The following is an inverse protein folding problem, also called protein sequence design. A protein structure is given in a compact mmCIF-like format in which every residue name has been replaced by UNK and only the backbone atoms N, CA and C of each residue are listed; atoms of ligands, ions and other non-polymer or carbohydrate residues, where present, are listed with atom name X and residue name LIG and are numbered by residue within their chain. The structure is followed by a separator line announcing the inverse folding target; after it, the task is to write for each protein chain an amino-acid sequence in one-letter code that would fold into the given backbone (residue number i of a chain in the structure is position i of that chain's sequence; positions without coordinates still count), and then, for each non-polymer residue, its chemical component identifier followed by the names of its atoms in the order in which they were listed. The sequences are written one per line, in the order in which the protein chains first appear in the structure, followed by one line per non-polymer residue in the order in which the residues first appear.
data_IF_837485749581
#
_entry.id   IF_837485749581
#
_cell.length_a   1.000
_cell.length_b   1.000
_cell.length_c   1.000
_cell.angle_alpha   90.00
_cell.angle_beta   90.00
_cell.angle_gamma   90.00
#
_symmetry.space_group_name_H-M   'P 1'
#
loop_
_entity.id
_entity.type
_entity.pdbx_description
1 polymer ?
#
# COMPACT_ATOMS: atom_id res chain seq x y z
N UNK A 1 34.76 -32.65 6.10
CA UNK A 1 34.11 -33.75 5.21
C UNK A 1 35.20 -35.23 6.06
N UNK A 2 33.85 -35.68 7.26
CA UNK A 2 34.44 -37.12 7.86
C UNK A 2 33.75 -38.15 6.79
N UNK A 3 34.34 -38.87 6.78
CA UNK A 3 33.54 -40.76 6.26
C UNK A 3 33.31 -41.15 6.97
N UNK A 4 32.20 -41.58 7.17
CA UNK A 4 32.37 -42.91 8.06
C UNK A 4 33.11 -44.06 7.67
N UNK A 5 34.12 -44.40 8.68
CA UNK A 5 34.59 -45.33 8.86
C UNK A 5 33.91 -46.99 9.80
N UNK A 6 33.92 -47.46 8.42
CA UNK A 6 33.59 -49.03 8.80
C UNK A 6 34.84 -49.57 9.10
N UNK A 7 34.89 -49.96 10.71
CA UNK A 7 36.03 -51.30 11.05
C UNK A 7 35.62 -52.66 10.70
N UNK A 8 36.05 -53.42 9.73
CA UNK A 8 36.15 -54.39 9.86
C UNK A 8 37.51 -55.69 10.57
N UNK A 9 37.39 -55.51 11.97
CA UNK A 9 38.11 -56.53 12.57
C UNK A 9 37.82 -57.97 11.62
N UNK A 10 39.38 -58.45 11.49
CA UNK A 10 38.92 -60.13 11.04
C UNK A 10 39.80 -61.07 11.98
N UNK A 11 39.17 -61.82 12.19
CA UNK A 11 39.98 -62.72 13.03
C UNK A 11 39.47 -64.24 12.43
N UNK A 12 40.54 -64.99 11.86
CA UNK A 12 40.18 -66.28 11.64
C UNK A 12 40.06 -67.24 13.07
N UNK A 13 38.96 -68.02 13.02
CA UNK A 13 39.26 -69.43 13.10
C UNK A 13 37.27 -69.79 13.07
N UNK A 14 37.95 -71.49 12.41
CA UNK A 14 36.77 -72.23 11.75
C UNK A 14 36.13 -73.25 12.76
N UNK A 15 35.21 -72.65 13.18
CA UNK A 15 34.50 -73.11 13.74
C UNK A 15 32.48 -72.87 13.30
N UNK A 16 31.47 -74.05 12.59
CA UNK A 16 30.21 -73.34 12.72
C UNK A 16 29.67 -72.18 12.84
N UNK A 17 29.29 -72.16 11.56
CA UNK A 17 28.44 -70.98 10.97
C UNK A 17 27.12 -70.73 11.85
N UNK A 18 27.24 -69.56 12.79
CA UNK A 18 26.17 -68.86 13.66
C UNK A 18 26.30 -67.45 12.71
N UNK A 19 25.37 -67.34 12.17
CA UNK A 19 25.39 -65.95 11.61
C UNK A 19 25.41 -64.28 12.39
N UNK A 20 26.74 -64.11 12.32
CA UNK A 20 26.66 -63.05 13.16
C UNK A 20 25.53 -61.51 12.00
N UNK A 21 25.10 -61.63 13.28
CA UNK A 21 23.76 -60.18 13.19
C UNK A 21 24.83 -59.24 13.21
N UNK A 22 24.95 -58.49 12.01
CA UNK A 22 25.36 -56.84 12.14
C UNK A 22 24.95 -56.04 12.93
N UNK A 23 24.91 -55.87 14.33
CA UNK A 23 24.34 -54.67 14.40
C UNK A 23 24.69 -53.65 13.69
N UNK A 24 24.34 -53.51 12.65
CA UNK A 24 24.75 -51.88 11.86
C UNK A 24 23.84 -50.78 12.51
N UNK A 25 25.11 -49.92 13.11
CA UNK A 25 24.40 -48.68 13.59
C UNK A 25 24.36 -47.32 12.89
N UNK A 26 23.59 -46.90 12.62
CA UNK A 26 23.31 -45.93 11.65
C UNK A 26 23.55 -45.00 12.38
N UNK A 27 24.43 -43.68 12.46
CA UNK A 27 24.44 -42.89 12.47
C UNK A 27 23.60 -41.91 12.13
N UNK A 28 22.55 -41.03 12.86
CA UNK A 28 21.29 -40.48 12.11
C UNK A 28 21.58 -39.07 12.56
N UNK A 29 23.16 -38.52 13.16
CA UNK A 29 22.84 -37.24 13.72
C UNK A 29 23.17 -36.29 12.22
N UNK A 30 23.87 -36.30 11.31
CA UNK A 30 24.20 -35.83 10.20
C UNK A 30 22.56 -35.52 8.97
N UNK A 31 21.72 -36.29 9.48
CA UNK A 31 20.49 -36.04 8.97
C UNK A 31 19.39 -35.21 9.85
N UNK A 32 20.07 -35.50 10.89
CA UNK A 32 18.89 -34.59 12.01
C UNK A 32 19.48 -33.05 11.71
N UNK A 33 20.76 -33.19 11.80
CA UNK A 33 21.64 -31.47 11.30
C UNK A 33 20.95 -31.13 9.97
N UNK A 34 21.08 -31.78 8.94
CA UNK A 34 20.32 -31.42 7.99
C UNK A 34 18.93 -30.58 8.19
N UNK A 35 18.06 -31.55 8.30
CA UNK A 35 17.02 -31.44 8.79
C UNK A 35 16.85 -29.65 9.87
N UNK A 36 17.47 -29.66 10.58
CA UNK A 36 17.67 -28.50 11.27
C UNK A 36 17.91 -27.64 10.62
N UNK A 37 19.06 -27.70 9.90
CA UNK A 37 18.85 -26.26 8.89
C UNK A 37 18.24 -25.81 7.80
N UNK A 38 17.21 -27.01 7.43
CA UNK A 38 16.24 -26.63 6.16
C UNK A 38 14.96 -25.92 7.28
N UNK A 39 14.90 -26.78 8.51
CA UNK A 39 13.69 -25.74 9.20
C UNK A 39 14.11 -24.10 9.60
N UNK A 40 15.27 -24.42 9.78
CA UNK A 40 15.41 -22.93 10.45
C UNK A 40 16.24 -22.04 8.91
N UNK A 41 16.48 -22.59 7.99
CA UNK A 41 16.25 -21.82 6.81
C UNK A 41 14.75 -21.46 5.61
N UNK A 42 14.05 -22.33 6.54
CA UNK A 42 12.43 -22.19 5.93
C UNK A 42 12.04 -20.84 7.56
N UNK A 43 12.51 -20.92 8.43
CA UNK A 43 11.62 -19.81 9.13
C UNK A 43 12.49 -18.68 9.12
N UNK A 44 13.73 -18.59 8.65
CA UNK A 44 14.24 -17.32 7.92
C UNK A 44 13.44 -16.83 7.32
N UNK A 45 13.47 -17.53 6.12
CA UNK A 45 12.99 -17.49 4.87
C UNK A 45 11.27 -16.64 4.76
N UNK A 46 10.30 -16.98 6.40
CA UNK A 46 9.49 -16.76 6.04
C UNK A 46 9.16 -15.83 7.25
N UNK A 47 9.76 -15.73 7.95
CA UNK A 47 10.14 -14.46 8.92
C UNK A 47 10.68 -12.82 8.14
N UNK A 48 11.36 -13.11 7.32
CA UNK A 48 11.25 -11.64 6.22
C UNK A 48 10.32 -11.96 5.61
N UNK A 49 9.71 -12.40 4.76
CA UNK A 49 8.58 -12.31 4.08
C UNK A 49 7.22 -11.75 4.88
N UNK A 50 7.37 -10.75 5.48
CA UNK A 50 6.13 -9.89 5.90
C UNK A 50 5.25 -8.96 4.49
N UNK A 51 4.18 -9.68 4.52
CA UNK A 51 3.38 -9.31 3.17
C UNK A 51 3.02 -6.99 3.71
N UNK A 52 3.62 -6.59 2.96
CA UNK A 52 3.16 -5.17 3.26
C UNK A 52 2.13 -5.10 2.95
N UNK A 53 0.80 -5.31 3.53
CA UNK A 53 -0.70 -5.16 3.13
C UNK A 53 -1.06 -3.94 3.63
N UNK A 54 -1.56 -3.00 2.38
CA UNK A 54 -1.83 -1.61 2.59
C UNK A 54 -3.58 -1.70 3.19
N UNK A 55 -3.06 -1.20 4.37
CA UNK A 55 -4.46 -1.06 5.00
C UNK A 55 -5.18 0.21 4.14
N UNK A 56 -6.49 -0.13 3.52
CA UNK A 56 -7.06 0.94 2.91
C UNK A 56 -8.45 1.21 3.81
N UNK A 57 -7.94 2.50 4.71
CA UNK A 57 -9.13 2.71 5.47
C UNK A 57 -10.27 3.67 5.11
N UNK A 58 -11.27 2.65 4.31
CA UNK A 58 -12.49 3.22 4.30
C UNK A 58 -13.32 4.07 5.15
N UNK A 59 -13.63 5.92 4.85
CA UNK A 59 -14.50 6.35 6.04
C UNK A 59 -15.89 5.38 5.76
N UNK A 60 -16.04 5.03 7.01
CA UNK A 60 -17.67 4.29 7.20
C UNK A 60 -18.73 5.94 6.77
N UNK A 61 -19.61 4.76 5.90
CA UNK A 61 -20.66 6.42 5.64
C UNK A 61 -21.54 6.68 6.93
N UNK A 62 -21.12 6.62 8.14
CA UNK A 62 -21.80 7.00 9.40
C UNK A 62 -21.76 8.36 10.07
N UNK A 63 -21.50 8.94 8.95
CA UNK A 63 -21.57 10.25 9.10
C UNK A 63 -22.34 11.44 8.33
N UNK A 64 -23.37 11.36 8.44
CA UNK A 64 -24.64 11.29 7.61
C UNK A 64 -25.45 12.85 8.55
N UNK A 65 -24.86 13.26 9.70
CA UNK A 65 -25.71 14.52 10.81
C UNK A 65 -24.45 15.16 11.01
N UNK A 66 -23.93 15.96 9.77
CA UNK A 66 -23.39 17.13 10.49
C UNK A 66 -22.99 17.83 9.41
N UNK A 67 -24.43 18.33 8.57
CA UNK A 67 -24.43 19.19 7.54
C UNK A 67 -23.64 20.83 7.42
N UNK A 68 -22.88 21.17 8.43
CA UNK A 68 -21.81 22.53 9.05
C UNK A 68 -20.82 22.20 9.50
N UNK A 69 -20.42 20.60 9.65
CA UNK A 69 -18.86 20.36 9.89
C UNK A 69 -18.61 20.21 8.55
N UNK A 70 -19.26 19.04 7.51
CA UNK A 70 -19.48 18.84 6.18
C UNK A 70 -18.53 20.17 5.47
N UNK A 71 -19.43 21.17 4.95
CA UNK A 71 -19.05 22.08 4.31
C UNK A 71 -17.02 22.77 4.55
N UNK A 72 -16.83 23.35 5.97
CA UNK A 72 -15.48 23.49 6.22
C UNK A 72 -14.49 21.95 5.96
N UNK A 73 -15.08 21.39 6.10
CA UNK A 73 -14.37 19.61 5.27
C UNK A 73 -14.07 19.77 4.14
N UNK A 74 -15.15 19.94 3.26
CA UNK A 74 -15.23 19.77 1.96
C UNK A 74 -14.27 20.81 1.39
N UNK A 75 -14.37 22.58 1.77
CA UNK A 75 -13.12 23.19 1.64
C UNK A 75 -11.54 22.85 1.54
N UNK A 76 -11.60 21.82 2.89
CA UNK A 76 -9.93 21.04 2.94
C UNK A 76 -9.87 19.90 1.90
N UNK A 77 -11.19 19.67 1.44
CA UNK A 77 -10.60 18.56 0.46
C UNK A 77 -10.13 18.49 -1.16
N UNK A 78 -9.28 17.39 -1.08
CA UNK A 78 -9.01 17.15 -2.37
C UNK A 78 -9.05 16.26 -3.30
N UNK A 79 -9.68 16.11 -4.56
CA UNK A 79 -10.36 15.77 -5.39
C UNK A 79 -9.37 15.42 -6.32
N UNK A 80 -9.03 13.87 -6.67
CA UNK A 80 -7.99 13.27 -7.81
C UNK A 80 -8.87 12.47 -8.79
N UNK A 81 -8.41 13.15 -10.46
CA UNK A 81 -9.48 12.22 -10.96
C UNK A 81 -8.32 11.44 -11.46
N UNK A 82 -8.88 10.10 -11.90
CA UNK A 82 -7.50 9.36 -12.49
C UNK A 82 -8.09 9.08 -13.98
N UNK A 83 -7.32 9.69 -14.88
CA UNK A 83 -7.85 10.04 -16.59
C UNK A 83 -6.58 9.10 -17.62
N UNK A 84 -6.85 8.83 -18.91
CA UNK A 84 -6.48 7.96 -19.51
C UNK A 84 -4.69 8.69 -19.94
N UNK A 85 -4.15 7.44 -20.09
CA UNK A 85 -2.75 7.17 -20.54
C UNK A 85 -2.05 7.62 -18.93
N UNK A 86 -1.97 7.48 -17.95
CA UNK A 86 -1.50 7.87 -16.72
C UNK A 86 -1.51 9.11 -16.30
N UNK A 87 -2.62 10.42 -17.01
CA UNK A 87 -3.04 11.28 -16.85
C UNK A 87 -3.54 11.59 -15.16
N UNK A 88 -3.40 12.45 -14.88
CA UNK A 88 -3.87 12.68 -13.43
C UNK A 88 -3.88 13.91 -13.15
N UNK A 89 -5.15 14.53 -12.83
CA UNK A 89 -5.83 15.73 -12.75
C UNK A 89 -6.71 15.56 -11.21
N UNK A 90 -6.56 16.91 -10.62
CA UNK A 90 -6.90 17.42 -9.32
C UNK A 90 -8.01 18.62 -9.49
N UNK A 91 -8.78 18.58 -8.34
CA UNK A 91 -9.07 19.98 -7.72
C UNK A 91 -9.24 20.07 -6.38
N UNK A 92 -9.60 21.42 -5.61
CA UNK A 92 -9.45 21.43 -4.46
C UNK A 92 -10.96 22.24 -4.24
N UNK A 93 -11.41 21.32 -2.95
CA UNK A 93 -12.79 22.19 -2.56
C UNK A 93 -14.05 21.16 -2.92
N UNK A 94 -15.31 21.95 -2.99
CA UNK A 94 -15.91 21.51 -3.77
C UNK A 94 -15.84 21.57 -5.01
N UNK A 95 -16.78 20.74 -5.88
CA UNK A 95 -16.50 21.00 -7.52
C UNK A 95 -17.47 22.59 -7.78
N UNK A 96 -16.69 22.96 -8.93
CA UNK A 96 -17.32 24.29 -9.46
C UNK A 96 -17.74 23.47 -10.72
N UNK A 97 -18.93 22.75 -11.26
CA UNK A 97 -19.00 22.59 -12.44
C UNK A 97 -19.45 23.63 -14.14
N UNK A 98 -18.89 24.64 -13.37
CA UNK A 98 -19.24 25.35 -14.63
C UNK A 98 -17.95 26.07 -14.91
N UNK A 99 -16.70 25.76 -14.26
CA UNK A 99 -15.55 26.23 -14.49
C UNK A 99 -14.61 25.28 -14.54
N UNK A 100 -14.32 24.71 -15.64
CA UNK A 100 -13.14 23.89 -15.86
C UNK A 100 -11.93 24.10 -15.54
N UNK A 101 -11.43 25.47 -15.57
CA UNK A 101 -9.98 25.88 -15.21
C UNK A 101 -10.05 25.04 -13.88
N UNK A 102 -10.75 25.03 -13.00
CA UNK A 102 -10.29 24.58 -11.26
C UNK A 102 -9.68 23.39 -11.57
N UNK A 103 -10.02 22.71 -12.89
CA UNK A 103 -9.18 21.28 -12.93
C UNK A 103 -7.68 21.36 -13.15
N UNK A 104 -6.68 20.81 -12.19
CA UNK A 104 -5.05 21.35 -13.14
C UNK A 104 -4.96 19.26 -13.48
N UNK A 105 -4.17 19.83 -14.18
CA UNK A 105 -3.07 18.71 -14.64
C UNK A 105 -1.63 18.27 -13.72
N UNK A 106 -1.49 17.16 -13.57
CA UNK A 106 -0.86 16.82 -12.49
C UNK A 106 -0.25 15.33 -13.45
N UNK A 107 1.05 14.68 -12.41
CA UNK A 107 1.54 13.75 -13.36
C UNK A 107 1.91 12.94 -11.85
N UNK A 108 2.54 11.92 -12.00
CA UNK A 108 3.28 10.73 -10.64
C UNK A 108 4.69 11.66 -10.76
N UNK A 109 5.36 12.38 -10.88
CA UNK A 109 6.88 12.68 -10.92
C UNK A 109 6.69 13.10 -9.24
N UNK A 110 7.84 13.35 -8.88
CA UNK A 110 8.05 14.09 -7.62
C UNK A 110 7.81 15.59 -7.49
N UNK A 111 8.07 16.59 -8.58
CA UNK A 111 7.15 17.78 -8.68
C UNK A 111 6.22 17.51 -8.75
N UNK A 112 5.59 16.66 -9.27
CA UNK A 112 3.93 16.79 -9.61
C UNK A 112 2.92 16.57 -8.41
N UNK A 113 2.05 15.38 -8.58
CA UNK A 113 1.66 15.29 -7.33
C UNK A 113 1.68 15.32 -5.90
N UNK A 114 2.87 14.52 -5.64
CA UNK A 114 3.75 14.33 -4.61
C UNK A 114 3.67 15.80 -3.85
N UNK A 115 4.33 16.61 -4.87
CA UNK A 115 4.61 17.85 -4.14
C UNK A 115 3.61 18.93 -3.58
N UNK A 116 2.39 18.48 -4.25
CA UNK A 116 1.17 19.57 -4.01
C UNK A 116 0.39 18.56 -2.33
N UNK A 117 0.79 17.39 -2.74
CA UNK A 117 0.34 16.59 -1.62
C UNK A 117 1.18 17.08 -0.20
N UNK A 118 2.10 17.15 -0.11
CA UNK A 118 3.59 17.21 0.15
C UNK A 118 3.41 19.04 1.30
N UNK A 119 2.97 19.64 0.02
CA UNK A 119 2.36 21.04 0.66
C UNK A 119 1.38 21.63 1.64
N UNK A 120 0.13 20.64 1.35
CA UNK A 120 -0.93 20.58 2.13
C UNK A 120 -0.39 19.94 2.88
N UNK A 121 0.15 18.97 3.87
CA UNK A 121 0.35 17.99 4.27
C UNK A 121 1.39 18.46 5.70
N UNK A 122 1.91 19.56 5.43
CA UNK A 122 3.26 19.74 5.70
C UNK A 122 3.51 19.68 7.64
N UNK A 123 2.30 20.07 8.33
CA UNK A 123 2.08 20.58 9.49
C UNK A 123 2.10 18.44 9.99
N UNK A 124 1.32 18.04 9.15
CA UNK A 124 1.16 16.31 9.72
C UNK A 124 2.85 15.49 9.55
N UNK A 125 3.30 16.36 8.04
CA UNK A 125 5.26 15.50 8.06
C UNK A 125 6.06 16.61 9.34
N UNK A 126 5.97 17.95 9.67
CA UNK A 126 6.77 17.49 10.77
C UNK A 126 6.56 17.18 11.86
N UNK A 127 5.19 16.75 12.33
CA UNK A 127 4.97 16.09 13.89
C UNK A 127 5.18 14.82 13.19
N UNK A 128 5.08 14.03 12.46
CA UNK A 128 5.95 12.76 12.11
C UNK A 128 7.54 12.54 12.01
N UNK A 129 7.90 13.74 11.28
CA UNK A 129 9.45 13.78 11.90
C UNK A 129 10.13 14.45 12.92
N UNK A 130 8.81 14.76 13.89
CA UNK A 130 9.52 14.65 15.53
C UNK A 130 9.22 13.25 15.84
N UNK A 131 8.27 12.63 15.84
CA UNK A 131 8.34 11.26 16.43
C UNK A 131 9.55 10.21 15.86
N UNK A 132 9.32 10.19 14.82
CA UNK A 132 10.55 9.46 14.13
C UNK A 132 12.12 9.74 14.49
N UNK A 133 12.76 10.85 15.08
CA UNK A 133 13.51 11.71 16.13
C UNK A 133 13.69 10.92 17.07
N UNK A 134 12.48 10.83 17.63
CA UNK A 134 12.33 10.35 19.26
C UNK A 134 12.24 8.98 19.30
N UNK A 135 11.92 7.94 18.06
CA UNK A 135 12.23 7.01 17.94
C UNK A 135 13.73 6.55 17.48
N UNK A 136 14.52 7.44 17.30
CA UNK A 136 15.60 6.94 16.97
C UNK A 136 16.81 7.60 18.11
N UNK A 137 16.22 7.97 19.22
CA UNK A 137 16.60 8.55 20.57
C UNK A 137 16.48 7.50 21.08
N UNK A 138 15.24 6.10 20.67
CA UNK A 138 15.12 5.63 22.08
C UNK A 138 14.26 6.14 22.73
N UNK A 139 13.84 7.19 22.56
CA UNK A 139 12.78 7.97 23.77
C UNK A 139 11.27 6.69 23.86
N UNK A 140 11.48 6.61 22.31
CA UNK A 140 9.34 6.21 22.73
C UNK A 140 9.51 4.56 21.78
N UNK A 141 9.09 3.97 22.10
CA UNK A 141 8.72 2.33 21.54
C UNK A 141 8.44 2.26 19.97
N UNK A 142 8.98 1.02 19.30
CA UNK A 142 7.75 0.80 17.91
C UNK A 142 6.55 0.68 18.00
N UNK A 143 5.92 0.65 18.93
CA UNK A 143 4.20 0.56 19.15
C UNK A 143 4.03 1.57 19.65
N UNK A 144 4.43 2.04 20.56
CA UNK A 144 3.67 3.57 20.66
C UNK A 144 4.05 4.70 19.53
N UNK A 145 5.14 4.56 18.86
CA UNK A 145 5.38 5.57 17.40
C UNK A 145 4.37 4.83 16.32
N UNK A 146 4.07 3.67 16.22
CA UNK A 146 2.97 3.05 15.44
C UNK A 146 1.25 4.23 16.02
N UNK A 147 1.40 3.31 17.48
CA UNK A 147 -0.14 4.53 17.37
C UNK A 147 -0.08 5.84 17.28
N UNK A 148 1.00 6.65 17.87
CA UNK A 148 0.89 8.06 17.65
C UNK A 148 0.66 8.43 16.47
N UNK A 149 1.45 7.82 15.30
CA UNK A 149 1.83 8.21 13.89
C UNK A 149 0.34 8.05 13.40
N UNK A 150 -0.53 6.91 13.88
CA UNK A 150 -1.76 6.65 12.96
C UNK A 150 -2.17 7.33 13.56
N UNK A 151 -2.71 8.21 14.70
CA UNK A 151 -3.54 9.19 15.58
C UNK A 151 -3.30 10.34 14.82
N UNK A 152 -2.38 10.77 14.40
CA UNK A 152 -1.89 11.86 13.60
C UNK A 152 -2.05 11.89 12.42
N UNK A 153 -2.16 11.15 11.37
CA UNK A 153 -2.01 10.68 10.52
C UNK A 153 -3.78 10.77 10.19
N UNK A 154 -4.68 10.33 11.39
CA UNK A 154 -6.31 10.74 11.50
C UNK A 154 -6.74 11.78 11.89
N UNK A 155 -5.74 12.99 12.56
CA UNK A 155 -6.30 13.91 13.18
C UNK A 155 -7.26 15.02 12.39
N UNK A 156 -8.04 15.57 13.06
CA UNK A 156 -9.27 16.80 12.19
C UNK A 156 -8.71 17.32 11.32
N UNK A 157 -7.35 18.08 11.61
CA UNK A 157 -6.59 19.08 10.51
C UNK A 157 -5.78 18.54 9.30
N UNK A 158 -5.70 16.69 9.22
CA UNK A 158 -5.05 16.23 8.16
C UNK A 158 -6.26 16.51 7.23
N UNK A 159 -5.41 16.83 5.62
CA UNK A 159 -6.11 16.77 4.44
C UNK A 159 -6.60 15.57 4.10
N UNK A 160 -8.50 15.74 3.59
CA UNK A 160 -8.99 14.33 2.91
C UNK A 160 -8.89 14.48 1.27
N UNK A 161 -8.43 13.31 1.14
CA UNK A 161 -8.49 12.88 -0.14
C UNK A 161 -9.09 12.24 -0.76
N UNK A 162 -9.93 12.87 -1.79
CA UNK A 162 -10.92 12.17 -2.85
C UNK A 162 -10.39 10.81 -4.29
N UNK A 163 -10.30 10.20 -4.31
CA UNK A 163 -9.99 9.49 -5.54
C UNK A 163 -10.77 7.99 -6.23
N UNK A 164 -11.11 9.69 -7.71
CA UNK A 164 -12.33 9.00 -8.58
C UNK A 164 -11.55 8.41 -9.59
N UNK A 165 -11.65 7.56 -10.35
CA UNK A 165 -11.02 6.44 -11.33
C UNK A 165 -12.04 7.00 -12.62
N UNK A 166 -11.71 7.15 -13.34
CA UNK A 166 -12.56 7.28 -14.35
C UNK A 166 -12.42 5.50 -15.22
N UNK A 167 -13.54 5.31 -16.47
CA UNK A 167 -13.65 4.22 -16.89
C UNK A 167 -11.84 3.39 -17.60
N UNK A 168 -11.03 4.68 -18.06
CA UNK A 168 -9.92 4.74 -18.85
C UNK A 168 -8.85 4.49 -18.06
N UNK A 169 -8.94 4.72 -16.94
CA UNK A 169 -8.10 4.48 -15.88
C UNK A 169 -7.45 3.26 -15.46
N UNK A 170 -5.87 3.04 -15.30
CA UNK A 170 -5.03 2.00 -15.49
C UNK A 170 -5.33 1.58 -13.75
N UNK A 171 -4.75 0.51 -13.73
CA UNK A 171 -5.43 -0.38 -11.66
C UNK A 171 -4.36 0.21 -11.35
N UNK A 172 -2.78 0.50 -12.31
CA UNK A 172 -1.59 0.80 -11.78
C UNK A 172 -1.59 2.30 -11.51
N UNK A 173 -2.32 3.28 -12.03
CA UNK A 173 -2.62 4.46 -11.77
C UNK A 173 -2.76 4.71 -10.38
N UNK A 174 -4.19 3.93 -9.98
CA UNK A 174 -4.40 3.73 -8.77
C UNK A 174 -3.28 3.16 -7.23
N UNK A 175 -3.00 2.39 -8.00
CA UNK A 175 -1.61 2.00 -6.69
C UNK A 175 -0.82 3.07 -6.73
N UNK A 176 0.13 3.39 -7.94
CA UNK A 176 0.76 5.09 -7.48
C UNK A 176 0.09 5.87 -6.73
N UNK A 177 -1.25 6.15 -7.35
CA UNK A 177 -1.98 7.58 -6.18
C UNK A 177 -1.72 6.63 -4.71
N UNK A 178 -2.02 5.55 -4.75
CA UNK A 178 -2.10 5.47 -3.49
C UNK A 178 -0.68 4.97 -2.56
N UNK A 179 0.22 4.63 -3.17
CA UNK A 179 1.94 4.90 -2.82
C UNK A 179 1.88 6.22 -2.54
N UNK A 180 1.53 7.38 -3.06
CA UNK A 180 1.86 8.38 -3.10
C UNK A 180 1.18 8.86 -1.76
N UNK A 181 0.08 8.62 -1.42
CA UNK A 181 -0.74 8.93 -0.02
C UNK A 181 -0.03 8.41 1.42
N UNK A 182 0.57 7.25 0.61
CA UNK A 182 1.66 6.50 2.49
C UNK A 182 2.92 7.20 2.36
N UNK A 183 3.30 7.76 0.82
CA UNK A 183 4.58 8.56 0.99
C UNK A 183 4.59 10.13 1.88
N UNK A 184 2.91 10.37 1.46
CA UNK A 184 2.87 11.53 2.16
C UNK A 184 2.13 11.67 3.64
N UNK A 185 2.76 10.55 3.92
CA UNK A 185 1.66 10.21 5.25
C UNK A 185 0.06 10.85 5.29
N UNK A 186 -0.77 11.05 4.42
CA UNK A 186 -2.43 10.74 4.07
C UNK A 186 -3.15 9.52 5.03
N UNK A 187 -3.47 10.15 5.99
CA UNK A 187 -4.20 9.04 6.60
C UNK A 187 -5.96 9.10 6.48
N UNK A 188 -6.21 10.35 5.64
CA UNK A 188 -8.00 10.26 5.23
C UNK A 188 -7.89 10.70 4.16
N UNK A 189 -7.89 9.55 2.81
CA UNK A 189 -8.38 9.06 1.57
C UNK A 189 -9.53 8.03 1.38
N UNK A 190 -10.41 8.04 0.55
CA UNK A 190 -11.53 7.59 0.23
C UNK A 190 -11.80 7.29 -1.60
N UNK A 191 -11.65 6.07 -1.70
CA UNK A 191 -11.68 6.03 -3.01
C UNK A 191 -13.08 5.80 -3.11
N UNK A 192 -13.86 6.74 -4.30
CA UNK A 192 -15.32 6.62 -5.09
C UNK A 192 -15.60 6.60 -6.31
N UNK A 193 -16.79 6.09 -6.53
CA UNK A 193 -17.15 6.24 -7.81
C UNK A 193 -17.10 7.66 -8.71
N UNK A 194 -16.84 7.63 -9.59
CA UNK A 194 -16.54 9.49 -10.67
C UNK A 194 -17.73 9.63 -10.83
N UNK A 195 -18.06 11.35 -10.60
CA UNK A 195 -19.58 11.40 -11.17
C UNK A 195 -19.85 12.23 -12.31
N UNK A 196 -21.30 12.01 -13.39
CA UNK A 196 -21.38 12.68 -14.13
C UNK A 196 -20.64 14.35 -14.05
N UNK A 197 -20.93 14.72 -13.14
CA UNK A 197 -20.64 15.90 -13.17
C UNK A 197 -18.59 16.64 -13.37
N UNK A 198 -17.45 15.42 -12.35
CA UNK A 198 -16.50 15.01 -12.55
C UNK A 198 -16.00 14.96 -14.11
N UNK A 199 -17.07 14.23 -15.06
CA UNK A 199 -16.37 13.72 -16.09
C UNK A 199 -17.17 14.53 -17.49
N UNK A 200 -17.79 15.92 -17.11
CA UNK A 200 -17.71 16.44 -17.91
C UNK A 200 -17.12 17.90 -17.68
N UNK A 201 -16.51 18.01 -16.21
CA UNK A 201 -15.31 18.87 -16.38
C UNK A 201 -14.18 18.42 -16.48
N UNK A 202 -13.60 17.52 -16.97
CA UNK A 202 -12.69 16.31 -17.42
C UNK A 202 -12.62 16.78 -18.96
N UNK A 203 -14.18 16.43 -20.03
CA UNK A 203 -14.17 16.30 -21.09
C UNK A 203 -13.86 17.89 -21.12
N UNK A 204 -14.42 19.18 -20.61
CA UNK A 204 -14.35 20.28 -21.06
C UNK A 204 -12.88 20.82 -20.85
N UNK A 205 -11.84 20.18 -20.10
CA UNK A 205 -10.31 20.40 -19.66
C UNK A 205 -9.74 19.64 -21.16
N UNK A 206 -10.16 18.72 -21.40
CA UNK A 206 -9.33 17.84 -22.25
C UNK A 206 -10.14 18.19 -23.49
N UNK A 207 -9.06 18.89 -24.73
CA UNK A 207 -9.50 19.38 -25.56
C UNK A 207 -9.43 18.12 -27.32
N UNK A 208 -8.56 17.30 -26.91
CA UNK A 208 -8.73 16.06 -27.69
C UNK A 208 -9.46 14.68 -27.54
N UNK A 209 -9.26 13.79 -28.37
CA UNK A 209 -10.09 12.76 -29.12
C UNK A 209 -11.20 11.92 -27.78
N UNK A 210 -10.19 12.33 -26.51
CA UNK A 210 -9.93 11.34 -25.34
C UNK A 210 -11.68 12.16 -24.68
N UNK A 211 -12.31 13.29 -25.47
CA UNK A 211 -13.29 14.41 -25.02
C UNK A 211 -14.40 13.26 -25.45
N UNK A 212 -14.35 12.81 -26.57
CA UNK A 212 -15.70 11.84 -26.97
C UNK A 212 -16.01 10.70 -26.91
N UNK A 213 -14.82 10.05 -26.21
CA UNK A 213 -14.82 8.76 -25.54
C UNK A 213 -15.64 9.13 -24.28
N UNK A 214 -15.36 10.69 -23.24
CA UNK A 214 -16.30 10.62 -22.42
C UNK A 214 -17.01 11.13 -22.41
N UNK A 215 -17.71 11.40 -23.45
CA UNK A 215 -19.16 12.21 -23.73
C UNK A 215 -19.94 10.64 -23.88
N UNK A 216 -19.65 9.71 -24.53
CA UNK A 216 -20.60 8.12 -24.53
C UNK A 216 -20.53 7.52 -23.00
N UNK A 217 -19.57 7.90 -22.33
CA UNK A 217 -19.58 7.50 -20.89
C UNK A 217 -20.62 8.42 -19.58
N UNK A 218 -20.88 9.25 -20.23
CA UNK A 218 -21.42 10.31 -19.52
C UNK A 218 -22.92 9.66 -19.50
N UNK A 219 -23.36 10.01 -21.17
CA UNK A 219 -24.53 9.55 -21.35
C UNK A 219 -25.03 8.03 -20.72
N UNK A 220 -24.47 6.89 -20.75
CA UNK A 220 -24.60 5.88 -20.47
C UNK A 220 -24.91 5.85 -18.80
N UNK A 221 -24.30 6.93 -17.95
CA UNK A 221 -24.26 7.05 -16.46
C UNK A 221 -25.48 8.03 -16.16
N UNK A 222 -25.53 8.68 -16.93
CA UNK A 222 -26.88 9.33 -16.45
C UNK A 222 -28.44 8.78 -16.81
N UNK A 223 -28.00 7.54 -17.97
CA UNK A 223 -29.63 6.93 -18.06
C UNK A 223 -29.68 5.98 -17.03
N UNK A 224 -28.71 5.29 -16.36
CA UNK A 224 -28.36 4.32 -15.40
C UNK A 224 -28.71 5.16 -14.20
N UNK A 225 -30.68 4.44 -13.60
CA UNK A 225 -30.77 5.04 -12.51
C UNK A 225 -29.84 5.02 -11.41
#
# INVERSE_FOLDING_TARGET
LIMAEIQQKDSGERKKRKQKKFNVRVDFTPMVDMNMLLITFFMLCTSMSKPQTMEISMPRKDLLNEQEQNKVKASKAMTILLGKEGKVYYYMGEPDYENPEMVQETDFSPNGLRAILLGRNQAVMQKIRELKQKKANLEISNEEYLKESAEIRKAKDSPVVLIKATDFANYRNLIDVLDEMQICNIGRYAIMDITPGDLRLLQDKTHDGYADDLKEVIEYRELKP
#
